data_IF_050930270661
#
_entry.id   IF_050930270661
#
_cell.length_a   1.000
_cell.length_b   1.000
_cell.length_c   1.000
_cell.angle_alpha   90.00
_cell.angle_beta   90.00
_cell.angle_gamma   90.00
#
_symmetry.space_group_name_H-M   'P 1'
#
loop_
_entity.id
_entity.type
_entity.pdbx_description
1 polymer ?
#
# COMPACT_ATOMS: atom_id res chain seq x y z
N UNK A 1 9.83 3.40 -24.89
CA UNK A 1 10.14 2.09 -24.31
C UNK A 1 10.32 2.85 -22.89
N UNK A 2 9.34 2.33 -21.76
CA UNK A 2 9.92 2.77 -20.41
C UNK A 2 10.84 2.05 -19.89
N UNK A 3 11.91 2.59 -19.41
CA UNK A 3 12.88 1.71 -18.69
C UNK A 3 12.94 1.73 -16.89
N UNK A 4 13.43 1.06 -16.60
CA UNK A 4 13.75 0.76 -15.20
C UNK A 4 13.89 1.88 -14.48
N UNK A 5 14.83 2.79 -14.90
CA UNK A 5 15.91 3.62 -14.69
C UNK A 5 15.10 5.13 -14.48
N UNK A 6 13.91 5.32 -15.70
CA UNK A 6 12.87 5.91 -15.78
C UNK A 6 11.70 5.77 -14.75
N UNK A 7 11.40 4.72 -14.55
CA UNK A 7 10.79 4.26 -12.96
C UNK A 7 10.95 4.75 -11.93
N UNK A 8 12.40 4.40 -11.80
CA UNK A 8 12.59 4.75 -10.27
C UNK A 8 12.95 6.18 -9.85
N UNK A 9 13.48 7.06 -11.59
CA UNK A 9 12.91 8.34 -11.77
C UNK A 9 12.33 9.19 -11.21
N UNK A 10 11.08 8.51 -11.97
CA UNK A 10 9.52 8.92 -11.43
C UNK A 10 8.51 8.63 -10.27
N UNK A 11 8.98 7.85 -10.22
CA UNK A 11 8.23 7.35 -9.11
C UNK A 11 9.04 6.81 -7.81
N UNK A 12 10.72 7.22 -7.19
CA UNK A 12 11.75 7.13 -6.40
C UNK A 12 10.98 5.64 -5.17
N UNK A 13 10.84 4.69 -6.68
CA UNK A 13 10.49 3.59 -6.22
C UNK A 13 11.11 2.38 -6.47
N UNK A 14 11.77 1.18 -6.34
CA UNK A 14 11.98 0.29 -6.95
C UNK A 14 10.83 -0.99 -7.32
N UNK A 15 10.60 -0.74 -8.83
CA UNK A 15 9.56 -1.55 -9.29
C UNK A 15 8.50 -3.10 -8.60
N UNK A 16 9.97 -3.49 -7.34
CA UNK A 16 8.99 -4.64 -6.93
C UNK A 16 8.10 -4.27 -5.14
N UNK A 17 8.71 -2.86 -5.55
CA UNK A 17 7.27 -1.86 -4.03
C UNK A 17 6.64 -1.32 -4.76
N UNK A 18 5.67 -1.92 -5.86
CA UNK A 18 4.56 -1.23 -6.46
C UNK A 18 3.65 -2.30 -6.00
N UNK A 19 4.43 -3.86 -5.48
CA UNK A 19 3.17 -4.75 -4.64
C UNK A 19 2.73 -4.02 -3.63
N UNK A 20 3.55 -3.70 -3.11
CA UNK A 20 3.16 -2.74 -1.67
C UNK A 20 2.50 -1.81 -1.99
N UNK A 21 2.73 -0.92 -2.88
CA UNK A 21 2.01 -0.01 -3.12
C UNK A 21 0.12 -0.33 -3.59
N UNK A 22 0.14 -1.08 -4.48
CA UNK A 22 -1.16 -1.90 -4.66
C UNK A 22 -1.89 -2.35 -3.47
N UNK A 23 -0.67 -2.63 -3.01
CA UNK A 23 -1.40 -3.52 -1.04
C UNK A 23 -2.67 -2.32 -0.27
N UNK A 24 -2.35 -0.72 -0.54
CA UNK A 24 -2.15 0.00 -0.35
C UNK A 24 -3.52 0.63 -1.34
N UNK A 25 -3.49 0.72 -2.50
CA UNK A 25 -4.42 1.25 -3.41
C UNK A 25 -5.51 0.40 -3.31
N UNK A 26 -5.00 -0.94 -3.08
CA UNK A 26 -6.04 -2.11 -3.90
C UNK A 26 -5.70 -2.30 -5.21
N UNK A 27 -6.52 -3.40 -6.31
CA UNK A 27 -6.38 -3.60 -7.60
C UNK A 27 -7.36 -4.39 -7.48
N UNK A 28 -8.25 -3.73 -8.64
CA UNK A 28 -10.01 -3.84 -9.39
C UNK A 28 -9.33 -4.85 -9.55
N UNK A 29 -8.70 -4.85 -10.97
CA UNK A 29 -8.41 -5.95 -11.44
C UNK A 29 -7.97 -7.22 -11.17
N UNK A 30 -7.54 -7.30 -10.15
CA UNK A 30 -7.50 -8.88 -8.93
C UNK A 30 -8.27 -9.15 -8.04
N UNK A 31 -9.33 -8.07 -8.13
CA UNK A 31 -9.84 -8.28 -6.93
C UNK A 31 -9.53 -8.04 -5.41
N UNK A 32 -8.53 -7.30 -5.40
CA UNK A 32 -8.14 -6.75 -4.33
C UNK A 32 -9.18 -5.46 -3.88
N UNK A 33 -9.07 -5.74 -2.77
CA UNK A 33 -9.76 -4.21 -2.00
C UNK A 33 -8.64 -3.17 -1.05
N UNK A 34 -8.31 -2.22 -1.50
CA UNK A 34 -7.47 -1.31 -0.38
C UNK A 34 -7.71 -0.75 0.44
N UNK A 35 -6.64 0.03 0.61
CA UNK A 35 -7.09 0.72 2.09
C UNK A 35 -7.80 1.98 1.81
N UNK A 36 -9.46 2.09 2.37
CA UNK A 36 -10.07 2.58 1.39
C UNK A 36 -9.54 4.47 2.25
N UNK A 37 -9.70 5.47 1.27
CA UNK A 37 -8.67 6.55 1.28
C UNK A 37 -7.12 6.70 1.19
N UNK A 38 -6.64 5.64 0.75
CA UNK A 38 -5.59 5.83 0.14
C UNK A 38 -5.51 5.47 -1.14
N UNK A 39 -4.74 6.65 -1.78
CA UNK A 39 -4.71 6.50 -3.30
C UNK A 39 -3.52 6.35 -3.40
N UNK A 40 -3.22 6.29 -4.84
CA UNK A 40 -1.66 6.68 -5.58
C UNK A 40 -0.74 6.85 -4.69
N UNK A 41 -0.76 8.63 -4.67
CA UNK A 41 0.19 9.65 -4.00
C UNK A 41 0.57 9.28 -2.76
N UNK A 42 -0.50 8.96 -2.00
CA UNK A 42 -0.52 8.50 -0.47
C UNK A 42 0.26 7.57 0.15
N UNK A 43 -0.17 6.23 -1.27
CA UNK A 43 0.56 4.89 -1.35
C UNK A 43 2.01 4.84 -1.55
N UNK A 44 2.55 5.52 -2.57
CA UNK A 44 3.82 5.67 -3.05
C UNK A 44 4.30 6.46 -2.12
N UNK A 45 4.00 7.72 -1.33
CA UNK A 45 4.82 7.94 -0.49
C UNK A 45 5.08 7.23 1.24
N UNK A 46 4.18 6.58 1.56
CA UNK A 46 4.02 5.75 2.87
C UNK A 46 5.44 4.35 2.18
N UNK A 47 5.18 4.07 1.06
CA UNK A 47 6.15 3.10 0.60
C UNK A 47 7.81 3.66 0.14
N UNK A 48 7.88 4.92 -0.07
CA UNK A 48 9.14 5.30 0.16
C UNK A 48 9.54 6.07 1.25
N UNK A 49 8.80 6.10 2.13
CA UNK A 49 9.29 6.62 3.68
C UNK A 49 9.78 4.91 4.26
N UNK A 50 8.47 3.75 4.01
CA UNK A 50 8.62 2.67 4.87
C UNK A 50 9.43 1.64 3.94
N UNK A 51 8.90 1.53 3.15
CA UNK A 51 9.86 0.65 2.06
C UNK A 51 8.74 -0.51 2.03
N UNK A 52 7.99 -1.15 2.67
CA UNK A 52 7.03 -1.82 2.83
C UNK A 52 5.80 -1.81 3.33
N UNK A 53 4.41 -2.56 3.51
CA UNK A 53 3.39 -2.06 3.80
C UNK A 53 3.44 -2.61 5.44
N UNK A 54 4.46 -3.65 5.98
CA UNK A 54 4.74 -4.13 7.15
C UNK A 54 5.44 -3.68 7.71
N UNK A 55 6.22 -2.38 7.52
CA UNK A 55 6.95 -1.37 7.96
C UNK A 55 6.49 -0.36 8.37
N UNK A 56 5.53 -0.16 7.24
CA UNK A 56 4.37 1.16 7.64
C UNK A 56 3.13 0.57 8.62
N UNK A 57 2.76 -0.78 8.69
CA UNK A 57 1.95 -0.95 9.84
C UNK A 57 2.67 -1.17 11.03
N UNK A 58 3.52 -1.29 10.88
CA UNK A 58 4.40 -1.43 12.42
C UNK A 58 5.55 -0.11 12.74
N UNK A 59 5.01 0.86 12.03
CA UNK A 59 5.07 2.62 12.09
C UNK A 59 3.88 3.20 12.38
N UNK A 60 2.56 2.68 12.55
CA UNK A 60 1.66 3.51 11.83
C UNK A 60 1.44 4.98 13.57
N UNK A 61 2.56 4.34 14.59
CA UNK A 61 2.28 6.32 15.34
C UNK A 61 3.44 7.09 14.66
N UNK A 62 3.97 6.61 13.75
CA UNK A 62 4.87 8.14 12.95
C UNK A 62 3.88 8.73 12.10
N UNK A 63 2.64 7.73 11.71
CA UNK A 63 1.74 8.31 10.77
C UNK A 63 0.56 9.65 11.21
N UNK A 64 0.16 10.52 10.20
CA UNK A 64 -0.62 11.70 11.01
C UNK A 64 -2.19 10.83 11.04
N UNK A 65 -2.83 11.27 12.53
CA UNK A 65 -4.12 10.35 13.08
C UNK A 65 -4.74 9.98 11.93
N UNK A 66 -4.99 10.59 10.70
CA UNK A 66 -6.15 10.46 9.37
C UNK A 66 -5.32 9.10 8.68
N UNK A 67 -4.27 9.03 8.60
CA UNK A 67 -3.48 7.84 8.03
C UNK A 67 -4.01 6.53 8.91
N UNK A 68 -3.39 6.89 10.28
CA UNK A 68 -3.66 5.56 11.36
C UNK A 68 -4.93 5.23 10.83
N UNK A 69 -5.73 5.83 11.40
CA UNK A 69 -7.64 5.85 11.28
C UNK A 69 -7.39 4.80 10.05
N UNK A 70 -7.45 5.23 9.23
CA UNK A 70 -7.72 4.43 7.62
C UNK A 70 -7.20 3.41 7.31
N UNK A 71 -5.73 3.32 8.04
CA UNK A 71 -5.08 1.59 7.75
C UNK A 71 -6.05 0.86 9.05
N UNK A 72 -5.61 1.72 10.33
CA UNK A 72 -6.19 0.68 11.58
C UNK A 72 -7.85 0.07 11.42
N UNK A 73 -8.79 1.04 10.29
CA UNK A 73 -9.85 0.46 10.25
C UNK A 73 -9.88 -0.66 9.21
N UNK A 74 -8.81 -0.30 8.14
CA UNK A 74 -8.77 -1.67 7.22
C UNK A 74 -8.38 -2.71 7.71
N UNK A 75 -7.40 -3.04 8.99
CA UNK A 75 -6.61 -3.78 9.50
C UNK A 75 -7.68 -4.37 10.68
N UNK A 76 -9.02 -3.46 11.13
CA UNK A 76 -9.81 -4.36 11.66
C UNK A 76 -10.82 -4.96 11.08
N UNK A 77 -10.74 -5.19 9.60
CA UNK A 77 -11.50 -6.04 9.06
C UNK A 77 -10.65 -6.57 7.99
N UNK A 78 -9.42 -7.60 8.26
CA UNK A 78 -8.71 -8.20 7.79
C UNK A 78 -9.89 -8.65 6.41
N UNK A 79 -9.49 -8.48 5.38
CA UNK A 79 -10.04 -9.87 4.02
C UNK A 79 -9.51 -10.79 4.96
N UNK A 80 -10.77 -11.84 4.71
CA UNK A 80 -10.64 -13.27 5.43
C UNK A 80 -9.93 -13.96 4.45
N UNK A 81 -8.57 -13.51 4.24
CA UNK A 81 -8.03 -14.48 3.26
C UNK A 81 -8.12 -16.22 3.75
N UNK A 82 -9.32 -16.09 4.67
CA UNK A 82 -9.44 -17.55 4.78
C UNK A 82 -10.99 -17.99 4.23
N UNK A 83 -11.63 -17.22 3.72
CA UNK A 83 -12.96 -17.47 3.16
C UNK A 83 -13.39 -17.63 1.49
N UNK A 84 -12.12 -17.81 0.63
CA UNK A 84 -11.94 -18.18 -0.41
C UNK A 84 -11.19 -19.31 -0.58
N UNK A 85 -11.19 -20.38 0.32
CA UNK A 85 -10.59 -21.71 0.23
C UNK A 85 -11.36 -22.93 0.91
N UNK A 86 -12.63 -22.62 0.44
CA UNK A 86 -13.39 -24.02 0.74
C UNK A 86 -14.00 -24.45 -1.10
#
# INVERSE_FOLDING_TARGET
>A
RYTLDRFIDEYGLNPQQLIDVKAFMGDTADGYSGVKGIGEKTAIKLIQNHGTVENVVNNLSSLTPAQQKKITNNLKHPPSAKSLAE
#
